data_IF_817010126145
#
_entry.id   IF_817010126145
#
_cell.length_a   1.000
_cell.length_b   1.000
_cell.length_c   1.000
_cell.angle_alpha   90.00
_cell.angle_beta   90.00
_cell.angle_gamma   90.00
#
_symmetry.space_group_name_H-M   'P 1'
#
loop_
_entity.id
_entity.type
_entity.pdbx_description
1 polymer ?
#
# COMPACT_ATOMS: atom_id res chain seq x y z
N UNK A 1 2.16 -8.65 -3.63
CA UNK A 1 2.77 -9.11 -2.33
C UNK A 1 2.25 -8.81 -1.31
N UNK A 2 2.69 -9.39 -0.05
CA UNK A 2 2.20 -9.33 1.21
C UNK A 2 3.26 -9.19 2.32
N UNK A 3 3.00 -7.86 2.51
CA UNK A 3 3.79 -7.42 3.97
C UNK A 3 3.27 -7.90 5.27
N UNK A 4 4.56 -8.28 6.21
CA UNK A 4 3.64 -9.43 7.74
C UNK A 4 4.01 -7.63 8.29
N UNK A 5 3.39 -7.06 8.47
CA UNK A 5 3.56 -5.85 9.64
C UNK A 5 3.71 -6.06 11.40
N UNK A 6 3.84 -7.22 12.00
CA UNK A 6 3.58 -7.74 13.19
C UNK A 6 4.73 -7.57 13.77
N UNK A 7 6.00 -6.92 13.14
CA UNK A 7 7.55 -6.56 13.78
C UNK A 7 7.59 -5.49 13.57
N UNK A 8 6.72 -4.80 12.93
CA UNK A 8 6.70 -2.86 12.84
C UNK A 8 6.04 -2.87 13.96
N UNK A 9 4.62 -3.61 14.66
CA UNK A 9 3.80 -3.39 15.57
C UNK A 9 4.24 -3.42 16.74
N UNK A 10 5.45 -4.38 16.57
CA UNK A 10 6.51 -4.27 18.12
C UNK A 10 7.49 -3.16 17.82
N UNK A 11 8.22 -2.37 16.84
CA UNK A 11 8.91 -1.50 17.42
C UNK A 11 8.45 -0.44 18.11
N UNK A 12 9.84 0.50 18.51
CA UNK A 12 9.00 1.56 18.51
C UNK A 12 8.72 2.41 17.94
N UNK A 13 7.49 3.59 18.64
CA UNK A 13 7.07 4.77 17.87
C UNK A 13 7.92 5.56 16.94
N UNK A 14 7.68 5.79 15.61
CA UNK A 14 8.45 6.51 14.70
C UNK A 14 9.23 6.00 13.92
N UNK A 15 9.28 4.35 14.28
CA UNK A 15 10.37 3.22 13.49
C UNK A 15 9.67 3.38 11.65
N UNK A 16 10.95 3.01 10.79
CA UNK A 16 10.19 3.07 9.74
C UNK A 16 11.34 1.80 9.16
N UNK A 17 10.35 1.66 8.13
CA UNK A 17 10.34 0.62 7.41
C UNK A 17 10.31 0.65 5.79
N UNK A 18 11.26 0.79 4.70
CA UNK A 18 11.04 0.81 3.68
C UNK A 18 11.05 -0.53 2.66
N UNK A 19 10.50 -0.93 1.80
CA UNK A 19 10.20 -2.04 0.84
C UNK A 19 10.26 -1.43 -0.42
N UNK A 20 10.77 -2.22 -1.33
CA UNK A 20 10.48 -2.18 -2.63
C UNK A 20 9.84 -2.98 -3.79
N UNK A 21 8.98 -2.53 -4.39
CA UNK A 21 7.84 -3.74 -4.96
C UNK A 21 8.24 -3.71 -6.68
N UNK A 22 8.64 -4.59 -6.75
CA UNK A 22 8.61 -5.02 -8.34
C UNK A 22 8.10 -6.11 -8.44
N UNK A 23 6.62 -6.10 -9.11
CA UNK A 23 5.90 -7.22 -9.06
C UNK A 23 4.93 -7.18 -10.41
N UNK A 24 4.51 -8.05 -11.12
CA UNK A 24 3.27 -8.52 -12.14
C UNK A 24 1.96 -8.64 -11.35
N UNK A 25 1.47 -7.64 -11.26
CA UNK A 25 -0.18 -7.99 -10.84
C UNK A 25 -1.29 -7.97 -12.28
N UNK A 26 -2.40 -8.31 -12.25
CA UNK A 26 -3.57 -8.55 -13.01
C UNK A 26 -4.59 -7.69 -12.41
N UNK A 27 -4.56 -6.50 -13.67
CA UNK A 27 -4.99 -5.15 -13.93
C UNK A 27 -6.17 -5.72 -14.62
N UNK A 28 -7.54 -5.14 -14.81
CA UNK A 28 -8.93 -5.44 -15.78
C UNK A 28 -8.42 -6.33 -16.37
N UNK A 29 -8.15 -7.20 -16.27
CA UNK A 29 -8.19 -8.78 -16.89
C UNK A 29 -6.41 -8.70 -17.65
N UNK A 30 -5.30 -7.66 -17.99
CA UNK A 30 -4.24 -7.75 -18.41
C UNK A 30 -3.05 -7.53 -17.17
N UNK A 31 -2.04 -8.44 -17.48
CA UNK A 31 -0.75 -8.56 -16.63
C UNK A 31 0.22 -6.69 -16.94
N UNK A 32 0.31 -5.88 -15.48
CA UNK A 32 0.96 -5.48 -15.79
C UNK A 32 1.80 -5.45 -15.07
N UNK A 33 3.10 -4.57 -14.59
CA UNK A 33 4.38 -4.82 -14.14
C UNK A 33 3.70 -3.13 -13.22
N UNK A 34 4.48 -3.47 -11.06
CA UNK A 34 4.02 -2.46 -10.52
C UNK A 34 5.36 -2.27 -9.53
N UNK A 35 6.12 -1.46 -9.69
CA UNK A 35 7.00 -0.95 -9.20
C UNK A 35 7.46 0.35 -8.24
N UNK A 36 8.35 0.45 -7.37
CA UNK A 36 8.03 1.64 -6.49
C UNK A 36 8.36 1.25 -5.13
N UNK A 37 8.40 2.40 -4.53
CA UNK A 37 8.46 2.30 -2.86
C UNK A 37 7.31 2.06 -1.94
N UNK A 38 7.71 1.69 -0.56
CA UNK A 38 6.55 1.57 0.65
C UNK A 38 6.97 1.92 1.48
N UNK A 39 6.99 2.74 2.09
CA UNK A 39 7.35 3.20 3.76
C UNK A 39 6.20 2.95 4.69
N UNK A 40 6.74 1.90 5.37
CA UNK A 40 6.10 1.68 6.95
C UNK A 40 6.49 2.83 7.91
N UNK A 41 5.65 3.69 8.84
CA UNK A 41 6.00 4.62 9.79
C UNK A 41 5.40 3.63 10.88
N UNK A 42 5.98 3.30 11.86
CA UNK A 42 5.03 2.89 13.36
C UNK A 42 4.60 3.91 14.12
N UNK A 43 3.27 4.29 13.82
CA UNK A 43 2.58 5.80 14.45
C UNK A 43 2.34 4.58 16.00
N UNK A 44 1.76 6.04 16.90
CA UNK A 44 1.18 5.45 18.09
C UNK A 44 -0.10 4.75 18.18
N UNK A 45 -0.62 4.45 17.28
CA UNK A 45 -2.17 3.58 17.20
C UNK A 45 -1.76 2.14 16.12
N UNK A 46 -1.11 2.24 14.97
CA UNK A 46 -1.18 1.70 14.00
C UNK A 46 0.16 1.99 12.90
N UNK A 47 -0.39 1.85 11.73
CA UNK A 47 1.36 2.10 10.50
C UNK A 47 0.46 2.87 9.76
N UNK A 48 1.49 4.17 9.31
CA UNK A 48 1.20 4.97 8.30
C UNK A 48 1.98 4.65 7.03
N UNK A 49 1.06 4.03 6.25
CA UNK A 49 2.10 3.30 5.17
C UNK A 49 1.46 4.40 3.56
N UNK A 50 3.29 5.00 3.14
CA UNK A 50 3.29 6.33 2.27
C UNK A 50 3.80 5.44 1.18
N UNK A 51 3.17 5.42 0.16
CA UNK A 51 3.81 4.64 -1.39
C UNK A 51 3.87 5.40 -2.47
N UNK A 52 4.94 5.26 -3.18
CA UNK A 52 4.66 5.81 -4.74
C UNK A 52 5.37 4.51 -5.97
N UNK A 53 4.08 4.27 -6.35
CA UNK A 53 3.96 3.17 -7.39
C UNK A 53 3.98 3.44 -8.84
N UNK A 54 4.62 3.20 -9.63
CA UNK A 54 4.57 3.32 -11.09
C UNK A 54 4.01 1.85 -11.83
N UNK A 55 3.25 2.04 -12.76
CA UNK A 55 2.60 0.87 -13.61
C UNK A 55 2.06 1.35 -14.52
N UNK A 56 2.01 0.69 -15.87
CA UNK A 56 1.12 0.70 -16.95
C UNK A 56 -0.32 -0.10 -17.37
N UNK A 57 -1.35 0.62 -17.81
CA UNK A 57 -2.44 -0.09 -18.36
C UNK A 57 -2.83 0.53 -19.28
N UNK A 58 -3.68 -0.84 -20.04
CA UNK A 58 -3.76 -0.87 -21.19
C UNK A 58 -5.68 0.25 -21.67
N UNK A 59 -5.13 0.94 -22.20
CA UNK A 59 -6.15 1.70 -22.70
C UNK A 59 -6.70 1.75 -24.22
N UNK A 60 -7.72 2.40 -24.46
CA UNK A 60 -8.60 3.02 -25.86
C UNK A 60 -8.43 4.54 -25.87
N UNK A 61 -7.36 4.75 -26.73
CA UNK A 61 -7.29 6.37 -27.13
C UNK A 61 -8.94 6.38 -28.17
N UNK A 62 -9.35 8.06 -27.16
CA UNK A 62 -10.80 8.38 -27.52
C UNK A 62 -10.58 9.10 -29.17
N UNK A 63 -9.28 9.51 -29.50
CA UNK A 63 -9.14 10.13 -30.69
C UNK A 63 -9.30 9.04 -32.07
N UNK A 64 -8.72 7.90 -31.60
CA UNK A 64 -8.30 6.82 -33.17
C UNK A 64 -8.48 5.14 -32.56
N UNK A 65 -9.24 5.28 -31.27
CA UNK A 65 -9.54 3.99 -31.03
C UNK A 65 -8.78 3.21 -30.86
N UNK A 66 -7.57 3.14 -30.84
CA UNK A 66 -6.42 2.42 -30.97
C UNK A 66 -6.11 2.02 -29.34
N UNK A 67 -5.56 0.75 -28.75
CA UNK A 67 -5.59 0.15 -27.43
C UNK A 67 -3.52 0.60 -27.35
N UNK A 68 -3.45 1.20 -26.13
CA UNK A 68 -2.05 1.95 -26.05
C UNK A 68 -1.80 1.36 -24.23
N UNK A 69 -0.47 1.32 -24.11
CA UNK A 69 -0.14 1.59 -22.78
C UNK A 69 0.19 2.80 -22.20
N UNK A 70 -0.73 3.56 -21.07
CA UNK A 70 -0.82 4.34 -20.57
C UNK A 70 -0.12 4.45 -19.29
N UNK A 71 1.03 5.05 -18.74
CA UNK A 71 2.05 5.14 -17.55
C UNK A 71 0.95 5.92 -16.31
N UNK A 72 0.97 5.14 -15.49
CA UNK A 72 0.00 5.66 -14.00
C UNK A 72 1.26 5.72 -13.28
N UNK A 73 0.77 6.91 -12.43
CA UNK A 73 1.71 6.95 -10.72
C UNK A 73 0.51 7.00 -10.12
N UNK A 74 0.73 5.84 -9.25
CA UNK A 74 -0.27 6.11 -7.85
C UNK A 74 0.51 6.35 -6.45
N UNK A 75 -0.30 7.23 -5.73
CA UNK A 75 0.45 8.02 -4.80
C UNK A 75 -0.30 7.32 -3.53
N UNK A 76 -0.11 6.87 -2.60
CA UNK A 76 -0.97 6.24 -1.38
C UNK A 76 -0.40 6.96 -0.30
N UNK A 77 -1.34 7.24 0.77
CA UNK A 77 -1.14 7.42 1.99
C UNK A 77 -2.35 7.01 2.98
N UNK A 78 -1.98 6.27 3.39
CA UNK A 78 -3.10 5.60 4.44
C UNK A 78 -2.51 4.92 5.75
N UNK A 79 -3.68 4.67 6.56
CA UNK A 79 -3.16 4.48 8.02
C UNK A 79 -4.12 3.18 7.98
N UNK A 80 -2.96 1.90 8.93
CA UNK A 80 -3.28 0.58 9.39
C UNK A 80 -3.17 0.77 10.81
N UNK A 81 -4.86 0.67 11.03
CA UNK A 81 -4.83 0.36 12.41
C UNK A 81 -5.60 -1.26 13.55
N UNK A 82 -4.32 -2.00 14.02
CA UNK A 82 -4.74 -3.40 14.14
C UNK A 82 -6.11 -3.53 14.93
N UNK A 83 -6.68 -4.52 14.95
CA UNK A 83 -7.92 -5.01 15.61
C UNK A 83 -7.55 -6.40 16.55
N UNK A 84 -6.26 -6.29 16.90
CA UNK A 84 -5.55 -7.35 17.79
C UNK A 84 -4.27 -6.93 18.30
N UNK A 85 -4.15 -6.82 19.12
CA UNK A 85 -2.51 -6.16 19.53
C UNK A 85 -1.39 -7.65 19.91
N UNK A 86 -0.61 -7.13 18.79
CA UNK A 86 0.24 -8.09 18.56
C UNK A 86 1.25 -8.95 19.59
N UNK A 87 1.15 -8.28 20.42
CA UNK A 87 1.83 -9.10 21.94
C UNK A 87 1.18 -9.65 23.14
N UNK A 88 0.05 -9.34 23.15
CA UNK A 88 -0.91 -9.98 23.83
C UNK A 88 -1.99 -10.85 23.50
N UNK A 89 -2.41 -10.39 22.19
CA UNK A 89 -3.24 -11.18 22.04
C UNK A 89 -4.73 -10.56 21.91
N UNK A 90 -5.24 -9.07 22.67
CA UNK A 90 -5.99 -8.76 22.98
C UNK A 90 -6.65 -8.24 21.61
N UNK A 91 -8.51 -8.37 21.65
CA UNK A 91 -9.11 -7.19 20.77
C UNK A 91 -8.39 -5.56 20.96
N UNK A 92 -8.45 -4.94 20.21
CA UNK A 92 -8.36 -3.56 20.01
C UNK A 92 -9.64 -2.63 19.55
N UNK A 93 -9.82 -1.83 19.71
CA UNK A 93 -11.08 -1.12 19.35
C UNK A 93 -10.32 -0.39 18.12
N UNK A 94 -11.33 -0.14 17.16
CA UNK A 94 -11.42 0.48 16.34
C UNK A 94 -11.13 2.26 17.00
N UNK A 95 -10.10 2.80 16.16
CA UNK A 95 -10.41 4.53 16.87
C UNK A 95 -11.35 4.86 16.09
N UNK A 96 -12.30 5.58 16.33
CA UNK A 96 -13.52 6.69 16.02
C UNK A 96 -13.22 7.58 15.19
N UNK A 97 -13.47 7.47 13.44
CA UNK A 97 -13.36 8.12 12.55
C UNK A 97 -13.72 9.57 12.51
N UNK A 98 -12.62 10.86 12.22
CA UNK A 98 -12.70 12.14 12.84
C UNK A 98 -13.99 12.60 11.09
N UNK A 99 -15.49 12.50 12.18
CA UNK A 99 -15.99 13.64 10.52
C UNK A 99 -15.58 14.51 10.10
#
# INVERSE_FOLDING_TARGET
>A
MRINVSQQLKSSIGSIRNYEVSEVISIAGGDSMVEGKVTLVRTDRGILTEATLHTEVKVTCSRCLSLFDYPLTLSIEEEYFPITDVVSGTSLSLPEEPG
#
